data_IF_082581306151
#
_entry.id   IF_082581306151
#
_cell.length_a   1.000
_cell.length_b   1.000
_cell.length_c   1.000
_cell.angle_alpha   90.00
_cell.angle_beta   90.00
_cell.angle_gamma   90.00
#
_symmetry.space_group_name_H-M   'P 1'
#
loop_
_entity.id
_entity.type
_entity.pdbx_description
1 polymer ?
#
# COMPACT_ATOMS: atom_id res chain seq x y z
N UNK A 1 43.27 -32.17 12.02
CA UNK A 1 44.13 -30.74 11.84
C UNK A 1 42.28 -30.00 11.77
N UNK A 2 42.07 -29.35 13.24
CA UNK A 2 40.50 -28.83 13.43
C UNK A 2 40.64 -27.61 12.65
N UNK A 3 41.51 -27.10 12.08
CA UNK A 3 41.53 -25.99 12.04
C UNK A 3 41.38 -25.20 10.59
N UNK A 4 41.04 -26.51 9.68
CA UNK A 4 40.85 -26.19 8.16
C UNK A 4 38.95 -25.81 8.51
N UNK A 5 38.39 -26.95 9.48
CA UNK A 5 36.96 -26.39 9.29
C UNK A 5 36.27 -25.43 9.58
N UNK A 6 37.02 -24.50 10.48
CA UNK A 6 36.25 -23.47 11.01
C UNK A 6 36.55 -22.22 10.32
N UNK A 7 37.90 -22.29 9.01
CA UNK A 7 37.85 -21.49 8.31
C UNK A 7 36.63 -21.42 7.25
N UNK A 8 36.48 -22.53 6.67
CA UNK A 8 35.20 -23.14 5.90
C UNK A 8 33.65 -22.38 6.70
N UNK A 9 33.31 -22.22 7.82
CA UNK A 9 32.58 -21.76 8.74
C UNK A 9 32.45 -20.59 8.47
N UNK A 10 33.58 -19.97 8.64
CA UNK A 10 33.58 -18.51 8.66
C UNK A 10 33.24 -18.16 7.31
N UNK A 11 34.02 -18.57 6.11
CA UNK A 11 33.17 -18.17 4.93
C UNK A 11 32.00 -17.95 4.42
N UNK A 12 30.94 -19.15 4.56
CA UNK A 12 29.51 -19.88 4.76
C UNK A 12 28.77 -18.58 5.53
N UNK A 13 29.40 -18.19 7.09
CA UNK A 13 28.63 -17.44 7.27
C UNK A 13 28.90 -15.95 6.80
N UNK A 14 29.63 -15.53 6.55
CA UNK A 14 30.24 -14.32 6.10
C UNK A 14 29.28 -14.08 4.66
N UNK A 15 29.07 -14.95 3.80
CA UNK A 15 28.60 -15.02 2.44
C UNK A 15 27.34 -14.76 2.92
N UNK A 16 26.63 -15.89 3.66
CA UNK A 16 25.05 -15.93 4.59
C UNK A 16 24.62 -13.87 4.88
N UNK A 17 25.33 -13.21 5.46
CA UNK A 17 25.55 -12.07 6.06
C UNK A 17 25.73 -10.66 4.97
N UNK A 18 26.23 -11.12 3.94
CA UNK A 18 26.53 -10.26 2.68
C UNK A 18 25.27 -10.45 1.92
N UNK A 19 24.57 -11.77 1.52
CA UNK A 19 23.03 -11.95 0.99
C UNK A 19 21.97 -11.24 1.76
N UNK A 20 22.65 -11.04 2.94
CA UNK A 20 20.73 -10.23 3.72
C UNK A 20 20.67 -9.02 3.73
N UNK A 21 21.82 -8.23 2.82
CA UNK A 21 21.30 -6.85 2.36
C UNK A 21 20.43 -7.10 1.63
N UNK A 22 20.22 -7.77 0.72
CA UNK A 22 19.38 -7.44 -0.65
C UNK A 22 17.74 -8.01 -0.66
N UNK A 23 17.19 -8.06 0.70
CA UNK A 23 15.66 -7.63 0.79
C UNK A 23 15.12 -6.66 1.33
N UNK A 24 14.61 -5.75 0.53
CA UNK A 24 14.09 -4.47 0.55
C UNK A 24 12.57 -4.70 0.11
N UNK A 25 11.68 -4.26 1.39
CA UNK A 25 10.44 -4.34 1.41
C UNK A 25 9.88 -3.23 1.70
N UNK A 26 8.73 -2.50 0.73
CA UNK A 26 8.05 -1.19 0.69
C UNK A 26 7.06 -1.04 1.16
N UNK A 27 7.03 -0.52 2.55
CA UNK A 27 5.28 -0.32 2.86
C UNK A 27 5.15 1.29 2.57
N UNK A 28 3.90 1.75 1.76
CA UNK A 28 3.66 2.99 1.54
C UNK A 28 1.96 3.48 1.81
N UNK A 29 1.74 4.34 2.00
CA UNK A 29 0.54 5.20 2.36
C UNK A 29 -0.03 5.53 1.16
N UNK A 30 -1.09 5.04 0.77
CA UNK A 30 -1.69 5.38 -0.60
C UNK A 30 -2.67 6.84 -0.59
N UNK A 31 -2.96 7.52 0.67
CA UNK A 31 -4.41 8.50 0.55
C UNK A 31 -4.38 9.11 -0.24
N UNK A 32 -3.76 10.24 -0.30
CA UNK A 32 -4.11 11.53 -1.60
C UNK A 32 -4.56 10.93 -3.04
N UNK A 33 -5.37 12.28 -3.37
CA UNK A 33 -5.60 11.69 -5.07
C UNK A 33 -6.43 10.68 -5.79
N UNK A 34 -6.90 10.18 -4.47
CA UNK A 34 -7.92 9.31 -5.14
C UNK A 34 -9.24 9.77 -6.26
N UNK A 35 -9.46 9.45 -7.41
CA UNK A 35 -10.64 9.56 -8.28
C UNK A 35 -12.26 8.44 -7.42
N UNK A 36 -12.97 9.39 -6.81
CA UNK A 36 -14.19 8.46 -6.20
C UNK A 36 -15.45 8.93 -7.45
N UNK A 37 -16.15 7.80 -7.79
CA UNK A 37 -17.19 8.05 -8.49
C UNK A 37 -18.59 7.15 -8.13
N UNK A 38 -19.41 7.83 -8.22
CA UNK A 38 -20.79 6.88 -7.58
C UNK A 38 -21.43 6.28 -8.47
N UNK A 39 -20.93 7.12 -9.86
CA UNK A 39 -21.86 6.24 -11.42
C UNK A 39 -21.19 5.86 -12.18
N UNK A 40 -19.40 5.89 -12.13
CA UNK A 40 -18.48 5.77 -12.88
C UNK A 40 -18.15 6.68 -14.33
N UNK A 41 -19.45 7.92 -13.92
CA UNK A 41 -19.30 8.92 -15.31
C UNK A 41 -18.39 10.30 -14.65
N UNK A 42 -19.27 10.92 -13.62
CA UNK A 42 -19.06 11.56 -12.68
C UNK A 42 -17.47 11.51 -11.83
N UNK A 43 -16.28 11.83 -11.88
CA UNK A 43 -15.61 11.26 -10.98
C UNK A 43 -14.88 12.82 -9.55
N UNK A 44 -14.80 12.64 -8.86
CA UNK A 44 -14.20 14.02 -8.15
C UNK A 44 -12.89 13.47 -7.09
N UNK A 45 -11.88 14.40 -6.95
CA UNK A 45 -10.67 13.78 -6.06
C UNK A 45 -11.31 13.95 -4.80
N UNK A 46 -10.51 12.73 -3.97
CA UNK A 46 -10.22 12.86 -2.66
C UNK A 46 -9.52 12.20 -1.81
N UNK A 47 -9.10 12.20 -0.64
CA UNK A 47 -7.94 11.62 0.02
C UNK A 47 -8.99 10.67 1.06
N UNK A 48 -8.07 9.99 1.07
CA UNK A 48 -8.39 8.52 2.26
C UNK A 48 -8.06 9.29 3.27
N UNK A 49 -8.92 8.26 4.66
CA UNK A 49 -9.68 7.85 4.45
C UNK A 49 -11.28 8.63 3.94
N UNK A 50 -11.68 8.18 3.20
CA UNK A 50 -13.32 9.17 2.57
C UNK A 50 -14.24 8.31 3.17
N UNK A 51 -15.42 8.62 3.19
CA UNK A 51 -16.76 8.52 2.96
C UNK A 51 -17.85 9.12 1.70
N UNK A 52 -18.60 8.40 1.42
CA UNK A 52 -19.66 9.36 0.53
C UNK A 52 -20.43 9.97 1.41
N UNK A 53 -20.92 9.05 2.83
CA UNK A 53 -22.68 9.27 3.33
C UNK A 53 -21.29 10.43 4.50
N UNK A 54 -20.80 11.04 4.25
CA UNK A 54 -20.41 12.35 5.62
C UNK A 54 -21.49 13.25 5.55
N UNK A 55 -21.98 13.40 4.97
CA UNK A 55 -23.28 14.35 5.01
C UNK A 55 -24.37 14.12 4.76
N UNK A 56 -25.21 13.21 4.21
CA UNK A 56 -26.48 12.71 3.78
C UNK A 56 -26.88 11.83 4.75
N UNK A 57 -25.80 11.79 5.90
CA UNK A 57 -26.08 10.32 7.39
C UNK A 57 -26.52 10.97 8.51
N UNK A 58 -26.23 12.50 8.15
CA UNK A 58 -26.20 13.32 9.05
C UNK A 58 -27.15 14.54 9.11
N UNK A 59 -27.73 14.72 7.78
CA UNK A 59 -28.81 15.76 7.03
C UNK A 59 -30.26 15.57 8.07
N UNK A 60 -31.18 16.42 7.65
CA UNK A 60 -32.36 16.62 8.12
C UNK A 60 -33.31 15.44 7.22
N UNK A 61 -32.85 14.91 6.11
CA UNK A 61 -33.49 13.91 5.04
C UNK A 61 -33.88 12.24 5.77
N UNK A 62 -34.40 11.53 6.05
CA UNK A 62 -34.63 10.30 6.50
C UNK A 62 -33.73 9.71 5.22
N UNK A 63 -32.90 9.04 5.70
CA UNK A 63 -32.09 8.09 5.05
C UNK A 63 -30.23 8.42 5.06
N UNK A 64 -29.66 7.78 3.98
CA UNK A 64 -28.38 8.05 3.08
C UNK A 64 -28.41 7.56 2.44
N UNK A 65 -27.62 7.49 1.28
CA UNK A 65 -27.03 6.95 -0.08
C UNK A 65 -26.64 5.57 0.16
N UNK A 66 -27.41 4.49 -0.42
CA UNK A 66 -26.52 3.35 -0.57
C UNK A 66 -26.57 2.82 -1.54
N UNK A 67 -25.87 1.93 -1.65
CA UNK A 67 -25.20 1.46 -3.04
C UNK A 67 -23.79 1.28 -3.11
N UNK A 68 -23.08 0.71 -4.89
CA UNK A 68 -21.64 1.21 -5.23
C UNK A 68 -21.03 2.28 -5.15
N UNK A 69 -20.06 2.24 -4.84
CA UNK A 69 -18.77 3.79 -4.99
C UNK A 69 -16.93 2.98 -5.64
N UNK A 70 -17.18 3.50 -6.66
CA UNK A 70 -15.74 3.65 -7.20
C UNK A 70 -14.69 4.18 -7.14
N UNK A 71 -13.52 3.61 -6.29
CA UNK A 71 -12.41 4.33 -6.04
C UNK A 71 -11.35 4.37 -7.59
N UNK A 72 -10.79 4.78 -8.30
CA UNK A 72 -9.50 4.34 -8.83
C UNK A 72 -8.41 5.36 -8.66
N UNK A 73 -7.18 5.11 -8.58
CA UNK A 73 -5.94 5.78 -8.66
C UNK A 73 -4.90 4.92 -9.38
N UNK A 74 -4.23 6.30 -10.03
CA UNK A 74 -2.92 5.61 -11.10
C UNK A 74 -1.49 5.47 -10.02
N UNK A 75 -1.30 4.32 -9.99
CA UNK A 75 -0.17 3.97 -8.83
C UNK A 75 1.21 3.77 -9.65
N UNK A 76 1.98 4.70 -9.30
CA UNK A 76 3.49 4.59 -9.97
C UNK A 76 4.17 3.33 -8.76
N UNK A 77 4.53 2.00 -9.75
CA UNK A 77 5.00 1.10 -8.90
C UNK A 77 6.87 1.41 -9.40
N UNK A 78 7.60 1.75 -9.03
CA UNK A 78 9.38 2.18 -9.22
C UNK A 78 9.72 0.89 -9.06
N UNK A 79 10.40 -0.01 -9.99
CA UNK A 79 11.29 -0.83 -9.98
C UNK A 79 13.05 0.20 -9.75
N UNK A 80 13.27 -0.86 -8.53
CA UNK A 80 14.72 -0.03 -8.17
C UNK A 80 15.77 -0.52 -9.05
#
# INVERSE_FOLDING_TARGET
MPHTTNIWKTFILLWCVAVSFHLFAQNRILNTGWQYSKDKAHWETVNLPHTWNKDDAFDDEPGYRRGFGHYKKQVFIASE
#
